data_IF_518532513960
#
_entry.id   IF_518532513960
#
_cell.length_a   1.000
_cell.length_b   1.000
_cell.length_c   1.000
_cell.angle_alpha   90.00
_cell.angle_beta   90.00
_cell.angle_gamma   90.00
#
_symmetry.space_group_name_H-M   'P 1'
#
loop_
_entity.id
_entity.type
_entity.pdbx_description
1 polymer ?
#
# COMPACT_ATOMS: atom_id res chain seq x y z
N UNK A 1 29.29 3.63 -4.66
CA UNK A 1 29.14 2.12 -4.35
C UNK A 1 27.53 1.58 -4.22
N UNK A 2 27.23 0.84 -5.80
CA UNK A 2 25.42 0.69 -5.51
C UNK A 2 25.08 -0.08 -4.54
N UNK A 3 24.50 0.43 -3.70
CA UNK A 3 23.30 -0.66 -3.04
C UNK A 3 22.98 -2.01 -3.49
N UNK A 4 23.66 -3.19 -3.02
CA UNK A 4 23.46 -5.04 -3.43
C UNK A 4 21.74 -4.64 -3.24
N UNK A 5 21.52 -4.62 -4.37
CA UNK A 5 19.61 -4.87 -4.53
C UNK A 5 18.96 -5.71 -3.71
N UNK A 6 17.96 -5.98 -3.09
CA UNK A 6 17.04 -6.53 -2.38
C UNK A 6 15.91 -7.18 -3.21
N UNK A 7 16.47 -8.52 -3.70
CA UNK A 7 15.00 -9.27 -4.61
C UNK A 7 14.13 -8.98 -4.18
N UNK A 8 14.04 -9.60 -2.66
CA UNK A 8 12.70 -9.99 -1.89
C UNK A 8 11.59 -8.70 -2.08
N UNK A 9 12.10 -7.83 -1.93
CA UNK A 9 11.49 -6.25 -1.87
C UNK A 9 10.81 -5.87 -3.37
N UNK A 10 11.61 -6.14 -4.66
CA UNK A 10 11.09 -6.18 -5.65
C UNK A 10 9.58 -6.67 -5.66
N UNK A 11 9.85 -8.12 -5.54
CA UNK A 11 8.86 -9.12 -6.06
C UNK A 11 7.71 -8.54 -4.94
N UNK A 12 7.82 -7.96 -3.74
CA UNK A 12 6.79 -7.38 -2.79
C UNK A 12 6.31 -6.41 -3.27
N UNK A 13 6.55 -5.49 -3.72
CA UNK A 13 6.42 -3.91 -4.69
C UNK A 13 5.60 -4.29 -6.01
N UNK A 14 6.13 -5.50 -6.24
CA UNK A 14 5.39 -6.09 -7.87
C UNK A 14 4.34 -6.60 -7.27
N UNK A 15 3.53 -7.30 -6.55
CA UNK A 15 2.66 -7.99 -5.68
C UNK A 15 2.12 -6.86 -5.07
N UNK A 16 2.30 -6.29 -4.58
CA UNK A 16 1.85 -4.87 -3.79
C UNK A 16 0.90 -4.16 -4.69
N UNK A 17 1.58 -4.01 -6.13
CA UNK A 17 1.17 -2.50 -7.08
C UNK A 17 -0.30 -3.19 -8.03
N UNK A 18 0.44 -4.55 -8.00
CA UNK A 18 -1.11 -5.37 -8.87
C UNK A 18 -2.25 -5.66 -8.14
N UNK A 19 -1.97 -5.78 -6.90
CA UNK A 19 -2.97 -6.20 -5.79
C UNK A 19 -3.54 -4.87 -5.53
N UNK A 20 -3.12 -3.85 -5.75
CA UNK A 20 -3.64 -2.37 -5.45
C UNK A 20 -4.44 -1.90 -7.00
N UNK A 21 -3.94 -2.31 -7.76
CA UNK A 21 -4.89 -1.96 -9.23
C UNK A 21 -6.14 -3.03 -8.95
N UNK A 22 -5.84 -3.83 -8.91
CA UNK A 22 -6.89 -5.23 -8.69
C UNK A 22 -7.81 -4.97 -7.37
N UNK A 23 -7.33 -4.57 -6.85
CA UNK A 23 -8.37 -3.61 -5.22
C UNK A 23 -9.82 -2.89 -6.15
N UNK A 24 -8.70 -1.69 -6.42
CA UNK A 24 -9.74 -0.67 -7.35
C UNK A 24 -10.42 -1.24 -8.37
N UNK A 25 -10.23 -1.97 -8.97
CA UNK A 25 -10.96 -3.00 -10.08
C UNK A 25 -12.14 -3.56 -9.96
N UNK A 26 -11.68 -4.20 -8.37
CA UNK A 26 -13.37 -4.87 -7.52
C UNK A 26 -13.84 -3.82 -7.07
N UNK A 27 -13.74 -2.28 -6.74
CA UNK A 27 -14.69 -1.86 -6.40
C UNK A 27 -16.04 -1.77 -6.35
N UNK A 28 -16.53 -1.22 -8.03
CA UNK A 28 -17.99 -1.23 -8.48
C UNK A 28 -18.40 -2.46 -8.37
N UNK A 29 -18.07 -3.86 -8.85
CA UNK A 29 -18.71 -4.98 -8.87
C UNK A 29 -19.01 -5.23 -7.06
N UNK A 30 -18.24 -4.84 -6.09
CA UNK A 30 -18.49 -4.99 -4.36
C UNK A 30 -19.54 -4.01 -3.83
N UNK A 31 -20.15 -3.15 -4.85
CA UNK A 31 -20.59 -1.80 -4.59
C UNK A 31 -21.69 -2.42 -4.67
N UNK A 32 -21.84 -3.29 -6.18
CA UNK A 32 -22.88 -3.83 -6.40
C UNK A 32 -24.26 -4.60 -5.88
N UNK A 33 -24.77 -5.71 -6.40
CA UNK A 33 -25.43 -6.92 -5.67
C UNK A 33 -24.57 -7.96 -5.16
N UNK A 34 -24.58 -7.82 -3.74
CA UNK A 34 -24.09 -8.97 -2.96
C UNK A 34 -24.53 -10.13 -3.40
N UNK A 35 -23.72 -11.45 -3.19
CA UNK A 35 -24.05 -12.79 -3.33
C UNK A 35 -24.67 -13.45 -4.76
N UNK A 36 -24.07 -12.42 -5.76
CA UNK A 36 -24.53 -12.81 -7.10
C UNK A 36 -22.51 -13.75 -7.01
N UNK A 37 -22.49 -14.52 -8.52
CA UNK A 37 -20.91 -15.00 -8.76
C UNK A 37 -20.04 -13.88 -9.16
N UNK A 38 -20.62 -12.96 -9.53
CA UNK A 38 -19.37 -12.10 -9.56
C UNK A 38 -18.67 -11.13 -8.61
N UNK A 39 -19.91 -10.98 -7.61
CA UNK A 39 -19.43 -10.43 -6.16
C UNK A 39 -18.55 -11.27 -5.02
N UNK A 40 -18.73 -13.04 -5.26
CA UNK A 40 -18.63 -13.97 -4.88
C UNK A 40 -17.08 -14.22 -4.84
N UNK A 41 -16.84 -14.05 -6.59
CA UNK A 41 -15.65 -13.78 -7.06
C UNK A 41 -14.45 -12.49 -6.82
N UNK A 42 -15.27 -11.54 -6.90
CA UNK A 42 -14.80 -10.06 -6.09
C UNK A 42 -14.32 -9.93 -4.67
N UNK A 43 -15.16 -10.77 -4.06
CA UNK A 43 -14.91 -10.86 -2.61
C UNK A 43 -13.69 -11.92 -2.18
N UNK A 44 -13.53 -12.86 -3.37
CA UNK A 44 -12.49 -13.81 -2.89
C UNK A 44 -11.34 -12.97 -3.41
N UNK A 45 -11.19 -12.49 -4.49
CA UNK A 45 -9.81 -11.55 -4.86
C UNK A 45 -9.61 -10.15 -3.98
N UNK A 46 -10.43 -9.66 -3.29
CA UNK A 46 -10.23 -8.88 -2.45
C UNK A 46 -9.62 -9.18 -1.45
N UNK A 47 -10.46 -10.76 -0.47
CA UNK A 47 -9.50 -10.94 0.45
C UNK A 47 -8.03 -11.47 -0.02
N UNK A 48 -7.81 -11.89 -1.38
CA UNK A 48 -6.44 -12.04 -1.78
C UNK A 48 -5.32 -10.76 -1.41
N UNK A 49 -5.77 -9.68 -2.52
CA UNK A 49 -5.21 -8.54 -2.05
C UNK A 49 -5.20 -7.21 -1.13
N UNK A 50 -5.89 -7.72 -0.06
CA UNK A 50 -6.28 -6.50 0.83
C UNK A 50 -5.07 -6.07 1.51
N UNK A 51 -3.59 -6.79 1.47
CA UNK A 51 -2.31 -6.84 2.50
C UNK A 51 -1.31 -5.71 1.21
N UNK A 52 -1.85 -6.06 0.20
CA UNK A 52 -1.32 -4.78 -0.81
C UNK A 52 -0.77 -3.64 0.35
N UNK A 53 -1.36 -2.47 0.27
CA UNK A 53 -1.09 -1.51 1.01
C UNK A 53 -0.42 -1.42 2.30
N UNK A 54 -0.49 -2.54 2.99
CA UNK A 54 -0.04 -2.97 4.38
C UNK A 54 2.03 -3.21 3.83
N UNK A 55 1.54 -4.05 2.64
CA UNK A 55 2.86 -4.13 1.96
C UNK A 55 3.72 -3.20 1.79
N UNK A 56 3.08 -2.41 1.12
CA UNK A 56 3.65 -0.94 0.84
C UNK A 56 4.60 -0.02 2.00
N UNK A 57 3.59 -0.09 2.64
CA UNK A 57 4.49 0.59 3.76
C UNK A 57 5.65 -0.49 5.13
N UNK A 58 5.35 -1.61 4.96
CA UNK A 58 6.32 -2.65 5.12
C UNK A 58 7.61 -2.71 4.27
N UNK A 59 7.90 -2.34 3.44
CA UNK A 59 8.51 -2.46 1.81
C UNK A 59 9.28 -0.95 2.29
N UNK A 60 8.64 0.28 2.55
CA UNK A 60 8.93 1.46 2.49
C UNK A 60 9.94 1.64 3.83
N UNK A 61 9.40 1.07 4.64
CA UNK A 61 10.60 0.94 5.75
C UNK A 61 11.14 0.47 6.44
N UNK A 62 11.35 -0.77 5.59
CA UNK A 62 12.68 -1.29 5.19
C UNK A 62 13.68 -1.00 4.04
N UNK A 63 13.52 -0.53 3.15
CA UNK A 63 13.97 0.93 2.38
C UNK A 63 14.66 2.06 3.15
N UNK A 64 13.35 2.68 3.21
CA UNK A 64 13.76 4.18 3.90
C UNK A 64 14.76 4.45 4.82
N UNK A 65 14.37 3.09 6.27
CA UNK A 65 15.06 2.73 7.43
C UNK A 65 16.47 2.70 7.65
N UNK A 66 16.93 1.32 6.39
CA UNK A 66 18.37 0.94 6.25
C UNK A 66 18.91 1.66 5.12
N UNK A 67 18.66 2.86 5.22
CA UNK A 67 18.93 3.47 3.55
C UNK A 67 20.45 4.66 4.61
N UNK A 68 21.62 4.90 4.10
CA UNK A 68 22.73 5.37 4.79
C UNK A 68 22.59 6.96 4.90
N UNK A 69 21.45 7.65 3.38
CA UNK A 69 21.68 8.69 3.64
C UNK A 69 19.94 9.10 4.20
N UNK A 70 19.58 8.51 4.65
CA UNK A 70 18.12 8.86 5.58
C UNK A 70 18.11 9.76 6.77
N UNK A 71 19.76 9.66 7.53
CA UNK A 71 19.88 10.92 8.27
C UNK A 71 20.07 12.56 7.70
N UNK A 72 20.36 12.56 6.26
CA UNK A 72 20.68 14.13 5.52
C UNK A 72 19.52 14.94 5.24
N UNK A 73 19.31 15.63 6.12
CA UNK A 73 18.07 16.42 5.79
C UNK A 73 18.11 17.12 4.02
N UNK A 74 19.24 17.24 3.76
CA UNK A 74 19.40 18.21 2.91
C UNK A 74 19.54 17.40 0.94
N UNK A 75 19.68 15.74 1.52
CA UNK A 75 19.34 14.49 0.54
C UNK A 75 17.64 14.49 0.74
N UNK A 76 17.41 14.44 1.73
CA UNK A 76 15.67 13.97 1.83
C UNK A 76 15.19 15.45 1.11
N UNK A 77 15.10 16.63 1.22
CA UNK A 77 14.12 17.80 0.70
C UNK A 77 14.63 18.18 -0.70
N UNK A 78 15.75 17.42 -1.18
CA UNK A 78 16.08 18.02 -2.53
C UNK A 78 16.52 16.46 -3.26
N UNK A 79 16.35 15.71 -3.15
CA UNK A 79 16.28 14.13 -4.19
C UNK A 79 15.42 13.60 -3.33
N UNK A 80 14.78 13.29 -2.57
CA UNK A 80 13.78 11.84 -1.91
C UNK A 80 12.72 12.46 -1.99
N UNK A 81 12.02 13.52 -1.06
CA UNK A 81 11.05 14.11 -1.42
C UNK A 81 10.11 14.84 -2.47
N UNK A 82 11.73 15.12 -3.22
CA UNK A 82 11.12 15.60 -4.36
C UNK A 82 10.48 14.65 -5.97
N UNK A 83 11.46 13.71 -5.25
CA UNK A 83 10.70 12.11 -6.39
C UNK A 83 9.89 11.30 -6.08
N UNK A 84 9.21 12.32 -5.29
CA UNK A 84 7.44 11.32 -4.56
C UNK A 84 6.69 12.58 -4.31
N UNK A 85 7.30 13.86 -3.85
CA UNK A 85 6.17 14.90 -4.04
C UNK A 85 5.48 15.64 -5.50
N UNK A 86 6.97 15.77 -6.46
CA UNK A 86 6.27 16.49 -7.67
C UNK A 86 5.73 15.70 -8.46
N UNK A 87 6.25 14.03 -8.85
CA UNK A 87 5.12 13.46 -9.28
C UNK A 87 4.02 13.53 -8.86
N UNK A 88 3.50 13.27 -7.80
CA UNK A 88 2.47 13.23 -7.20
C UNK A 88 1.44 14.23 -7.61
N UNK A 89 2.06 15.43 -7.15
CA UNK A 89 1.09 16.96 -7.01
C UNK A 89 0.68 16.56 -8.69
N UNK A 90 2.05 16.68 -9.71
CA UNK A 90 1.61 16.22 -11.13
C UNK A 90 0.32 15.41 -11.53
N UNK A 91 0.37 14.34 -11.14
CA UNK A 91 -1.12 12.89 -11.40
C UNK A 91 -2.10 13.32 -11.04
N UNK A 92 -1.93 14.48 -9.33
CA UNK A 92 -2.73 14.50 -8.68
C UNK A 92 -3.56 15.43 -9.65
N UNK A 93 -2.75 16.79 -9.81
CA UNK A 93 -3.74 17.90 -10.75
C UNK A 93 -4.21 17.58 -12.67
N UNK A 94 -3.54 16.20 -13.20
CA UNK A 94 -4.59 15.42 -13.93
C UNK A 94 -5.87 14.76 -13.64
N UNK A 95 -5.14 13.97 -12.59
CA UNK A 95 -6.47 13.33 -12.20
C UNK A 95 -7.83 14.01 -11.80
N UNK A 96 -8.00 15.15 -10.95
CA UNK A 96 -8.51 16.19 -10.91
C UNK A 96 -9.15 16.93 -11.61
N UNK A 97 -9.02 16.69 -13.06
CA UNK A 97 -8.75 17.30 -14.56
C UNK A 97 -9.66 15.75 -15.11
N UNK A 98 -8.77 15.02 -14.82
CA UNK A 98 -10.01 14.56 -15.94
C UNK A 98 -11.33 13.83 -15.01
N UNK A 99 -11.60 13.40 -13.50
CA UNK A 99 -12.60 13.12 -12.85
C UNK A 99 -13.51 14.62 -12.78
N UNK A 100 -13.26 15.72 -13.11
CA UNK A 100 -13.97 16.47 -13.20
C UNK A 100 -14.35 16.69 -14.38
N UNK A 101 -14.26 16.83 -15.55
CA UNK A 101 -14.76 16.22 -16.93
C UNK A 101 -15.82 15.26 -16.93
N UNK A 102 -15.98 14.70 -16.33
CA UNK A 102 -17.61 14.09 -16.14
C UNK A 102 -18.65 14.84 -15.31
N UNK A 103 -18.09 15.47 -14.97
CA UNK A 103 -19.16 17.06 -14.52
C UNK A 103 -19.43 17.60 -14.97
N UNK A 104 -21.13 18.03 -15.58
CA UNK A 104 -21.27 19.27 -15.93
C UNK A 104 -20.91 20.78 -15.14
N UNK A 105 -20.24 21.80 -15.75
CA UNK A 105 -19.54 22.66 -15.05
C UNK A 105 -18.11 22.68 -15.12
N UNK A 106 -17.41 21.73 -15.68
CA UNK A 106 -15.92 22.09 -15.74
C UNK A 106 -15.64 23.59 -16.01
N UNK A 107 -14.51 24.36 -14.89
CA UNK A 107 -13.72 25.09 -15.18
C UNK A 107 -12.68 25.58 -14.44
N UNK A 108 -11.72 26.48 -14.56
CA UNK A 108 -10.29 26.47 -14.40
C UNK A 108 -10.24 26.85 -12.71
N UNK A 109 -11.45 27.70 -12.31
CA UNK A 109 -11.70 27.76 -10.60
C UNK A 109 -12.17 26.72 -10.27
N UNK A 110 -13.07 25.74 -10.61
CA UNK A 110 -13.11 24.49 -9.71
C UNK A 110 -12.35 24.05 -9.63
N UNK A 111 -11.15 23.42 -10.83
CA UNK A 111 -10.17 22.28 -10.55
C UNK A 111 -8.75 23.18 -9.65
N UNK A 112 -8.57 24.42 -10.20
CA UNK A 112 -7.54 25.23 -9.21
C UNK A 112 -8.25 25.28 -7.56
N UNK A 113 -9.08 25.58 -7.52
CA UNK A 113 -10.12 25.41 -5.70
C UNK A 113 -9.36 23.67 -5.38
N UNK A 114 -9.73 22.61 -5.96
CA UNK A 114 -9.49 21.24 -5.54
C UNK A 114 -8.11 21.11 -5.55
N UNK A 115 -7.67 21.47 -6.40
CA UNK A 115 -5.55 21.62 -5.86
C UNK A 115 -5.39 22.13 -4.86
N UNK A 116 -5.75 23.36 -4.59
CA UNK A 116 -5.27 24.30 -3.46
C UNK A 116 -5.66 22.95 -2.48
N UNK A 117 -6.52 22.54 -2.18
CA UNK A 117 -7.45 22.02 -1.10
C UNK A 117 -6.80 20.07 -0.88
N UNK A 118 -5.68 20.00 -1.78
CA UNK A 118 -5.20 18.65 -1.84
C UNK A 118 -4.78 18.48 0.07
N UNK A 119 -3.75 19.03 0.47
CA UNK A 119 -3.77 19.08 1.74
C UNK A 119 -4.64 18.29 2.68
N UNK A 120 -6.45 18.62 2.35
CA UNK A 120 -6.99 17.91 3.05
C UNK A 120 -8.36 17.08 2.57
N UNK A 121 -7.97 17.23 1.53
CA UNK A 121 -9.08 16.43 0.19
C UNK A 121 -8.25 15.51 -0.67
N UNK A 122 -8.17 14.11 -0.93
CA UNK A 122 -7.49 13.31 -1.49
C UNK A 122 -8.14 13.43 -2.99
N UNK A 123 -6.81 13.48 -3.87
CA UNK A 123 -7.59 13.82 -5.47
C UNK A 123 -8.26 12.70 -5.97
N UNK A 124 -8.19 11.84 -5.72
CA UNK A 124 -8.75 10.51 -5.52
C UNK A 124 -8.24 9.28 -4.16
N UNK A 125 -9.92 8.97 -3.77
CA UNK A 125 -9.75 7.72 -2.88
C UNK A 125 -8.10 7.09 -3.09
N UNK A 126 -7.82 6.32 -4.37
CA UNK A 126 -6.58 5.69 -4.32
C UNK A 126 -5.43 6.74 -4.38
N UNK A 127 -5.29 7.77 -4.16
CA UNK A 127 -3.96 8.65 -3.45
C UNK A 127 -3.75 8.68 -2.09
N UNK A 128 -5.07 8.30 -1.44
CA UNK A 128 -4.75 8.17 0.48
C UNK A 128 -3.81 7.89 1.07
N UNK A 129 -2.66 7.08 0.34
CA UNK A 129 -1.59 5.99 0.51
C UNK A 129 -0.63 7.18 0.78
N UNK A 130 -0.35 8.14 -0.40
CA UNK A 130 0.69 9.08 -0.67
C UNK A 130 1.28 9.97 0.80
N UNK A 131 -0.05 10.25 1.32
CA UNK A 131 -0.20 11.25 2.65
C UNK A 131 0.78 10.79 3.95
N UNK A 132 0.26 9.71 4.29
CA UNK A 132 1.35 8.78 5.15
C UNK A 132 2.48 8.97 4.91
N UNK A 133 2.52 8.20 3.67
CA UNK A 133 3.73 8.23 2.69
C UNK A 133 4.56 9.11 2.75
N UNK A 134 4.69 10.36 2.47
CA UNK A 134 5.08 11.70 2.88
C UNK A 134 5.69 11.86 4.12
N UNK A 135 4.76 11.70 4.97
CA UNK A 135 4.67 11.84 6.28
C UNK A 135 6.32 10.89 7.25
N UNK A 136 6.05 9.29 6.42
CA UNK A 136 6.80 8.81 7.08
C UNK A 136 8.89 9.01 5.91
N UNK A 137 9.00 9.97 4.97
CA UNK A 137 9.71 10.66 4.93
C UNK A 137 10.29 11.87 5.39
N UNK A 138 9.31 12.39 6.06
CA UNK A 138 9.35 13.59 6.18
C UNK A 138 10.23 13.32 7.37
N UNK A 139 9.32 12.16 8.48
CA UNK A 139 10.04 11.84 9.97
C UNK A 139 11.24 10.97 9.86
N UNK A 140 11.36 10.78 8.49
CA UNK A 140 12.21 9.15 8.18
C UNK A 140 14.02 9.92 8.98
N UNK A 141 14.53 11.14 9.24
CA UNK A 141 15.64 11.14 9.79
C UNK A 141 15.66 10.87 10.86
N UNK A 142 14.31 11.30 11.67
CA UNK A 142 14.37 11.35 13.66
C UNK A 142 14.07 9.82 13.73
N UNK A 143 12.95 8.88 12.99
CA UNK A 143 12.95 7.36 13.09
C UNK A 143 14.55 6.85 13.01
N UNK A 144 15.12 6.92 12.00
CA UNK A 144 16.13 6.54 11.75
C UNK A 144 17.59 6.95 12.73
N UNK A 145 17.35 8.24 13.38
CA UNK A 145 18.29 8.48 14.30
C UNK A 145 18.20 7.36 15.46
N UNK A 146 16.52 7.46 15.44
CA UNK A 146 16.35 6.45 16.82
C UNK A 146 16.96 5.11 16.73
N UNK A 147 16.45 4.21 15.47
CA UNK A 147 16.52 2.62 15.24
C UNK A 147 17.95 2.05 14.65
N UNK A 148 18.93 3.21 14.42
CA UNK A 148 20.30 3.30 14.17
C UNK A 148 21.08 2.84 15.77
N UNK A 149 20.52 3.51 16.87
CA UNK A 149 20.94 3.24 18.18
C UNK A 149 19.72 2.78 19.11
N UNK A 150 18.51 2.11 18.75
CA UNK A 150 18.28 1.32 19.76
C UNK A 150 18.61 0.14 19.08
N UNK A 151 18.17 -0.83 20.47
CA UNK A 151 17.92 -2.34 19.69
C UNK A 151 17.00 -2.71 19.21
N UNK A 152 16.62 -3.87 18.46
CA UNK A 152 15.51 -4.51 17.80
C UNK A 152 14.59 -4.92 19.02
N UNK A 153 15.04 -5.07 20.25
CA UNK A 153 14.20 -5.65 21.51
C UNK A 153 13.21 -3.96 21.51
N UNK A 154 13.62 -2.93 21.75
CA UNK A 154 13.25 -1.71 21.59
C UNK A 154 12.22 -1.36 20.91
N UNK A 155 12.70 -1.46 19.40
CA UNK A 155 11.75 -1.31 18.23
C UNK A 155 10.37 -2.45 18.47
N UNK A 156 10.86 -3.81 18.94
CA UNK A 156 9.68 -4.66 19.23
C UNK A 156 8.72 -4.22 19.95
N UNK A 157 8.77 -3.87 20.81
CA UNK A 157 8.16 -2.77 21.91
C UNK A 157 7.46 -1.78 21.26
N UNK A 158 8.45 -0.74 21.04
CA UNK A 158 7.35 0.37 20.34
C UNK A 158 6.15 -0.38 19.28
N UNK A 159 6.23 -1.60 18.22
CA UNK A 159 5.60 -2.20 17.95
C UNK A 159 4.90 -2.49 18.57
N UNK A 160 4.77 -3.00 19.61
CA UNK A 160 3.73 -3.91 20.13
C UNK A 160 2.76 -2.52 20.94
N UNK A 161 3.26 -1.68 21.23
CA UNK A 161 2.56 -0.43 22.08
C UNK A 161 1.72 0.32 21.11
N UNK A 162 2.41 0.44 19.68
CA UNK A 162 1.40 0.30 18.35
C UNK A 162 0.28 -0.53 18.20
N UNK A 163 0.68 -1.17 18.16
CA UNK A 163 -0.35 -2.50 17.84
C UNK A 163 -1.80 -2.92 18.99
N UNK A 164 -1.01 -2.64 20.43
CA UNK A 164 -1.96 -2.40 21.17
C UNK A 164 -2.81 -1.06 20.92
N UNK A 165 -2.43 0.24 21.29
CA UNK A 165 -3.23 1.19 21.22
C UNK A 165 -3.97 1.86 19.44
N UNK A 166 -2.67 1.39 18.65
CA UNK A 166 -3.41 1.64 17.20
C UNK A 166 -4.50 0.43 16.85
N UNK A 167 -4.11 -0.59 16.46
CA UNK A 167 -4.79 -1.55 15.94
C UNK A 167 -5.43 -2.82 16.80
N UNK A 168 -5.57 -3.15 18.20
CA UNK A 168 -6.29 -4.27 19.00
C UNK A 168 -7.64 -3.20 19.59
N UNK A 169 -6.67 -2.28 20.10
CA UNK A 169 -7.98 -1.59 21.29
C UNK A 169 -9.26 -0.88 20.03
N UNK A 170 -9.05 -0.25 18.90
CA UNK A 170 -10.21 -0.21 18.15
C UNK A 170 -10.68 -0.97 17.60
N UNK A 171 -9.89 -2.30 17.10
CA UNK A 171 -10.61 -3.88 16.30
C UNK A 171 -11.26 -4.04 17.49
N UNK A 172 -11.14 -3.87 19.07
CA UNK A 172 -11.74 -4.80 20.18
C UNK A 172 -13.08 -4.12 20.06
N UNK A 173 -13.03 -2.92 20.29
CA UNK A 173 -14.50 -1.54 20.01
C UNK A 173 -15.57 -1.46 18.78
N UNK A 174 -14.63 -2.15 18.06
CA UNK A 174 -15.66 -2.34 16.44
C UNK A 174 -16.89 -4.09 16.84
N UNK A 175 -15.61 -4.73 17.17
CA UNK A 175 -16.60 -5.88 17.35
C UNK A 175 -17.60 -6.37 18.37
N UNK A 176 -17.34 -5.76 19.90
CA UNK A 176 -17.21 -5.02 21.01
C UNK A 176 -19.10 -4.83 20.80
N UNK A 177 -19.89 -5.33 21.66
CA UNK A 177 -21.46 -4.70 21.74
C UNK A 177 -21.53 -2.93 22.57
N UNK A 178 -22.07 -2.28 21.99
CA UNK A 178 -21.72 -0.52 22.16
C UNK A 178 -21.90 0.05 23.69
N UNK A 179 -23.01 -1.08 24.42
CA UNK A 179 -22.49 -0.95 26.30
C UNK A 179 -21.29 -0.72 26.78
N UNK A 180 -20.39 -2.06 25.39
CA UNK A 180 -18.58 -1.89 26.44
C UNK A 180 -17.94 -1.09 25.80
N UNK A 181 -18.15 -1.22 24.56
CA UNK A 181 -17.44 -0.42 23.75
C UNK A 181 -16.77 1.29 24.06
N UNK A 182 -18.03 1.68 25.04
CA UNK A 182 -17.42 3.12 25.05
C UNK A 182 -16.29 3.11 26.13
N UNK A 183 -15.74 2.32 27.20
CA UNK A 183 -14.73 2.31 28.05
C UNK A 183 -13.47 1.98 27.20
N UNK A 184 -13.50 1.47 26.01
CA UNK A 184 -12.67 1.60 25.35
C UNK A 184 -12.44 2.19 24.16
N UNK A 185 -13.42 2.70 23.98
CA UNK A 185 -13.50 4.23 22.42
C UNK A 185 -12.45 5.04 22.82
N UNK A 186 -11.74 5.44 22.29
CA UNK A 186 -11.01 6.70 22.16
C UNK A 186 -11.72 8.00 21.15
N UNK A 187 -11.07 8.96 22.21
CA UNK A 187 -11.45 10.09 21.32
C UNK A 187 -11.30 10.64 20.00
N UNK A 188 -11.70 11.19 18.95
CA UNK A 188 -11.18 11.29 17.48
C UNK A 188 -10.43 12.37 17.32
N UNK A 189 -10.49 13.37 18.28
CA UNK A 189 -9.66 14.96 18.82
C UNK A 189 -8.51 14.65 19.29
N UNK A 190 -8.15 13.37 19.74
CA UNK A 190 -6.46 13.13 20.06
C UNK A 190 -5.34 12.10 18.82
N UNK A 191 -6.60 11.81 17.76
CA UNK A 191 -5.44 11.04 16.47
C UNK A 191 -4.64 12.02 16.00
N UNK A 192 -3.38 11.31 16.18
CA UNK A 192 -2.13 12.50 15.94
C UNK A 192 -2.08 12.33 14.58
N UNK A 193 -2.58 12.57 13.88
CA UNK A 193 -2.34 12.31 12.18
C UNK A 193 -1.51 11.62 11.69
N UNK A 194 -0.32 12.90 12.04
CA UNK A 194 1.05 12.39 11.51
C UNK A 194 1.51 11.00 11.55
N UNK A 195 0.89 9.77 12.38
CA UNK A 195 1.78 8.74 12.24
C UNK A 195 0.66 7.07 12.20
N UNK A 196 -0.38 7.86 12.86
CA UNK A 196 -1.72 7.23 12.43
C UNK A 196 -1.51 5.34 12.42
N UNK A 197 -2.30 4.62 12.27
CA UNK A 197 -2.71 2.78 11.84
C UNK A 197 -1.27 2.38 10.71
N UNK A 198 -0.39 3.72 10.48
CA UNK A 198 -0.01 2.69 9.22
C UNK A 198 1.52 2.69 10.24
N UNK A 199 1.85 3.63 10.75
CA UNK A 199 3.41 3.50 11.32
C UNK A 199 3.85 2.49 11.76
N UNK A 200 2.93 1.29 12.89
CA UNK A 200 3.22 0.34 12.91
C UNK A 200 4.30 -0.77 11.74
N UNK A 201 3.20 -0.89 10.74
CA UNK A 201 3.71 -1.73 9.13
C UNK A 201 5.02 -1.04 9.12
N UNK A 202 5.08 0.31 9.04
CA UNK A 202 6.13 0.79 8.63
C UNK A 202 7.80 0.20 9.48
N UNK A 203 7.42 0.44 11.03
CA UNK A 203 8.15 -0.41 11.39
C UNK A 203 8.41 -1.95 11.58
N UNK A 204 7.43 -2.37 11.25
CA UNK A 204 7.15 -4.02 11.27
C UNK A 204 8.54 -4.48 9.71
N UNK A 205 7.96 -3.62 8.82
CA UNK A 205 8.65 -3.54 7.19
C UNK A 205 10.41 -3.58 7.79
N UNK A 206 10.62 -2.78 8.64
CA UNK A 206 11.99 -2.26 9.00
C UNK A 206 12.60 -3.09 9.90
N UNK A 207 11.83 -4.35 10.73
CA UNK A 207 12.09 -4.89 11.76
C UNK A 207 12.99 -5.85 11.17
N UNK A 208 11.24 -7.04 10.38
CA UNK A 208 11.88 -8.22 9.59
C UNK A 208 12.94 -7.57 8.40
N UNK A 209 13.27 -6.97 8.03
CA UNK A 209 14.48 -6.61 7.07
C UNK A 209 15.91 -7.23 7.34
N UNK A 210 15.58 -6.11 9.22
CA UNK A 210 16.80 -6.40 10.01
C UNK A 210 16.83 -7.91 10.37
N UNK A 211 15.54 -8.88 10.68
CA UNK A 211 16.40 -9.98 10.99
C UNK A 211 16.87 -11.05 10.23
N UNK A 212 17.89 -11.77 10.85
CA UNK A 212 18.70 -12.56 9.60
C UNK A 212 17.85 -13.91 9.49
N UNK A 213 17.98 -14.58 8.56
CA UNK A 213 17.20 -15.34 8.07
C UNK A 213 18.34 -16.99 8.15
N UNK A 214 17.98 -17.66 9.80
CA UNK A 214 18.97 -18.62 9.87
C UNK A 214 18.57 -19.94 9.65
N UNK A 215 17.09 -20.54 9.59
CA UNK A 215 16.63 -21.78 8.80
C UNK A 215 15.47 -21.29 7.98
N UNK A 216 15.42 -21.23 6.65
CA UNK A 216 14.50 -21.00 6.05
C UNK A 216 13.30 -22.03 6.31
N UNK A 217 12.42 -22.18 7.13
CA UNK A 217 11.68 -23.55 7.22
C UNK A 217 10.06 -22.78 6.23
N UNK A 218 10.33 -22.22 4.85
CA UNK A 218 9.63 -21.74 3.37
C UNK A 218 8.38 -22.55 3.91
N UNK A 219 8.22 -23.99 3.83
CA UNK A 219 6.59 -24.54 3.39
C UNK A 219 5.91 -24.50 4.79
N UNK A 220 6.20 -24.16 6.28
CA UNK A 220 5.38 -23.62 7.08
C UNK A 220 4.60 -22.27 6.87
N UNK A 221 5.92 -20.97 6.36
CA UNK A 221 5.47 -20.30 6.63
C UNK A 221 4.44 -20.16 5.03
N UNK A 222 4.82 -20.83 4.45
CA UNK A 222 3.70 -20.93 3.09
C UNK A 222 2.08 -21.40 3.73
N UNK A 223 2.24 -22.61 4.27
CA UNK A 223 1.01 -23.57 5.21
C UNK A 223 0.24 -22.20 5.85
N UNK A 224 1.32 -21.38 6.91
CA UNK A 224 0.46 -20.14 8.00
C UNK A 224 -0.59 -18.82 7.03
N UNK A 225 0.33 -18.79 5.98
CA UNK A 225 0.39 -17.46 5.18
C UNK A 225 -1.34 -18.26 3.93
N UNK A 226 -1.17 -19.43 3.75
CA UNK A 226 -2.34 -20.02 2.87
C UNK A 226 -3.69 -20.21 3.91
N UNK A 227 -3.33 -20.06 5.23
CA UNK A 227 -4.45 -20.30 6.34
C UNK A 227 -4.63 -19.29 6.48
N UNK A 228 -4.24 -17.97 6.79
CA UNK A 228 -4.45 -16.60 7.20
C UNK A 228 -4.74 -16.00 6.28
N UNK A 229 -5.04 -16.65 4.57
CA UNK A 229 -5.38 -16.08 3.76
C UNK A 229 -6.71 -16.54 3.40
N UNK A 230 -6.80 -17.70 3.96
CA UNK A 230 -8.57 -18.73 3.80
C UNK A 230 -9.12 -18.12 5.06
N UNK A 231 -8.56 -17.62 6.31
CA UNK A 231 -9.33 -17.19 7.22
C UNK A 231 -9.75 -15.97 7.12
N UNK A 232 -9.31 -14.77 6.35
CA UNK A 232 -9.19 -13.46 5.73
C UNK A 232 -10.55 -13.64 4.89
N UNK A 233 -10.27 -14.53 4.02
CA UNK A 233 -11.69 -14.67 3.19
C UNK A 233 -13.01 -15.13 3.57
N UNK A 234 -12.67 -16.11 4.55
CA UNK A 234 -13.75 -16.50 5.30
C UNK A 234 -14.56 -15.83 5.85
N UNK A 235 -13.43 -15.07 7.20
CA UNK A 235 -14.09 -14.08 8.16
C UNK A 235 -14.69 -12.57 6.94
N UNK A 236 -14.66 -12.54 6.07
CA UNK A 236 -15.08 -11.15 5.13
C UNK A 236 -16.08 -11.57 4.76
N UNK A 237 -16.12 -12.77 3.78
CA UNK A 237 -17.70 -13.37 4.04
C UNK A 237 -18.49 -13.47 4.68
N UNK A 238 -18.53 -13.90 5.87
CA UNK A 238 -19.48 -14.20 6.99
C UNK A 238 -19.60 -12.54 7.23
N UNK A 239 -19.11 -11.94 7.13
CA UNK A 239 -18.83 -10.18 7.84
C UNK A 239 -19.98 -9.73 6.70
N UNK A 240 -20.03 -10.17 5.50
CA UNK A 240 -20.84 -9.68 4.53
C UNK A 240 -22.35 -10.00 4.40
N UNK A 241 -22.45 -11.21 5.01
CA UNK A 241 -23.52 -11.93 5.57
C UNK A 241 -23.93 -11.70 6.49
N UNK A 242 -23.95 -10.77 7.03
CA UNK A 242 -23.54 -9.90 8.63
C UNK A 242 -24.21 -11.17 9.91
N UNK A 243 -23.43 -12.19 9.21
CA UNK A 243 -23.02 -13.42 10.52
C UNK A 243 -21.79 -13.31 11.54
N UNK A 244 -21.60 -12.25 11.14
CA UNK A 244 -19.89 -11.90 12.21
C UNK A 244 -20.10 -10.39 12.12
N UNK A 245 -19.36 -9.89 13.24
CA UNK A 245 -18.73 -8.08 12.92
C UNK A 245 -17.63 -8.22 12.64
N UNK A 246 -16.93 -8.99 12.56
CA UNK A 246 -15.05 -9.04 12.43
C UNK A 246 -14.49 -8.95 11.28
N UNK A 247 -14.13 -7.39 11.51
CA UNK A 247 -13.72 -6.35 9.37
C UNK A 247 -12.29 -7.51 9.61
N UNK A 248 -11.48 -7.51 8.65
CA UNK A 248 -10.66 -8.21 8.44
C UNK A 248 -9.93 -7.92 6.80
N UNK A 249 -10.68 -7.13 6.85
CA UNK A 249 -10.62 -6.44 4.64
C UNK A 249 -9.95 -5.15 5.21
N UNK A 250 -8.74 -4.72 4.86
CA UNK A 250 -8.03 -3.50 5.09
C UNK A 250 -6.45 -3.29 5.90
N UNK A 251 -6.11 -2.50 6.16
CA UNK A 251 -4.86 -2.60 7.24
C UNK A 251 -5.11 -1.93 8.50
N UNK A 252 -6.47 -2.19 9.49
CA UNK A 252 -6.68 -1.17 10.67
C UNK A 252 -7.17 -2.29 11.78
N UNK A 253 -7.34 -4.06 11.06
CA UNK A 253 -7.14 -5.17 11.56
C UNK A 253 -5.69 -6.26 12.54
N UNK A 254 -5.82 -6.76 13.46
CA UNK A 254 -4.65 -7.72 14.19
C UNK A 254 -4.67 -8.53 12.95
N UNK A 255 -5.30 -9.35 12.07
CA UNK A 255 -5.71 -10.76 11.11
C UNK A 255 -4.83 -9.71 9.82
N UNK A 256 -5.45 -8.78 9.73
CA UNK A 256 -5.03 -8.27 8.20
C UNK A 256 -3.01 -7.74 8.76
N UNK A 257 -3.01 -7.04 10.17
CA UNK A 257 -1.61 -7.36 10.19
C UNK A 257 -0.51 -8.69 10.24
N UNK A 258 -0.97 -9.18 10.98
CA UNK A 258 -0.40 -10.70 10.60
C UNK A 258 0.12 -11.16 9.63
N UNK A 259 -1.14 -11.12 9.02
CA UNK A 259 -1.52 -11.54 7.50
C UNK A 259 -0.37 -10.92 6.99
N UNK A 260 -0.54 -9.83 6.83
CA UNK A 260 0.68 -8.71 5.60
C UNK A 260 2.01 -9.03 6.05
N UNK A 261 2.74 -9.32 7.44
CA UNK A 261 3.74 -9.28 7.80
C UNK A 261 4.41 -10.81 7.80
N UNK A 262 2.96 -12.06 7.80
CA UNK A 262 3.77 -13.20 7.25
C UNK A 262 3.98 -13.29 5.94
N UNK A 263 3.61 -12.61 4.74
CA UNK A 263 3.49 -12.59 3.34
C UNK A 263 4.92 -11.74 3.09
N UNK A 264 5.21 -10.70 3.90
CA UNK A 264 6.71 -10.53 4.04
C UNK A 264 7.51 -11.05 4.12
N UNK A 265 7.67 -11.77 5.50
CA UNK A 265 8.00 -12.53 6.07
C UNK A 265 8.58 -14.65 4.86
N UNK A 266 7.49 -14.83 4.15
CA UNK A 266 7.20 -15.64 3.42
C UNK A 266 8.22 -15.54 2.57
N UNK A 267 7.66 -14.28 1.75
CA UNK A 267 8.64 -13.86 0.43
C UNK A 267 9.92 -13.91 0.75
N UNK A 268 10.15 -12.85 1.89
CA UNK A 268 11.94 -12.48 2.32
C UNK A 268 12.57 -13.87 2.34
N UNK A 269 12.44 -14.94 2.73
CA UNK A 269 12.45 -16.41 3.45
C UNK A 269 12.88 -17.33 1.68
N UNK A 270 11.57 -17.28 1.38
CA UNK A 270 11.34 -17.33 -0.10
C UNK A 270 12.56 -17.14 -0.92
N UNK A 271 13.40 -16.23 -0.81
CA UNK A 271 14.02 -15.56 -2.24
C UNK A 271 15.45 -15.71 -1.89
N UNK A 272 15.51 -16.23 -0.18
CA UNK A 272 17.21 -16.29 -0.19
C UNK A 272 17.54 -18.06 -0.86
N UNK A 273 16.70 -18.98 -1.22
CA UNK A 273 16.92 -20.05 -1.72
C UNK A 273 16.57 -20.44 -3.29
N UNK A 274 15.81 -19.72 -3.92
CA UNK A 274 14.77 -19.98 -4.60
C UNK A 274 15.60 -19.75 -6.18
N UNK A 275 15.81 -20.67 -6.77
CA UNK A 275 16.61 -20.53 -8.07
C UNK A 275 15.48 -19.66 -8.93
N UNK A 276 14.37 -19.22 -9.44
CA UNK A 276 13.45 -18.53 -9.68
C UNK A 276 14.10 -16.98 -9.66
N UNK A 277 14.39 -16.58 -8.18
CA UNK A 277 15.58 -15.22 -8.04
C UNK A 277 16.23 -14.76 -9.03
N UNK A 278 16.81 -16.08 -9.37
CA UNK A 278 18.43 -16.15 -10.83
C UNK A 278 17.58 -16.01 -11.73
N UNK A 279 16.35 -16.33 -11.97
CA UNK A 279 15.85 -16.58 -13.40
C UNK A 279 15.24 -15.26 -13.76
N UNK A 280 14.65 -14.46 -12.92
CA UNK A 280 14.34 -13.26 -13.26
C UNK A 280 15.05 -11.95 -12.83
N UNK A 281 16.28 -12.40 -12.22
CA UNK A 281 16.61 -11.08 -11.65
C UNK A 281 17.14 -10.23 -12.44
N UNK A 282 16.87 -9.72 -13.84
CA UNK A 282 16.87 -8.86 -14.86
C UNK A 282 15.69 -8.28 -14.99
N UNK A 283 14.61 -8.94 -15.16
CA UNK A 283 13.36 -8.47 -14.77
C UNK A 283 12.35 -8.32 -13.60
N UNK A 284 12.25 -8.93 -13.05
CA UNK A 284 12.02 -8.19 -11.49
C UNK A 284 12.16 -6.63 -11.09
N UNK A 285 13.49 -6.39 -11.62
CA UNK A 285 14.32 -5.01 -11.17
C UNK A 285 13.30 -3.95 -11.64
N UNK A 286 12.93 -4.50 -13.19
CA UNK A 286 12.49 -3.12 -14.17
C UNK A 286 11.04 -3.35 -13.61
N UNK A 287 10.40 -4.29 -13.32
CA UNK A 287 8.63 -4.02 -13.11
C UNK A 287 8.60 -3.16 -11.78
N UNK A 288 9.06 -3.43 -10.85
CA UNK A 288 9.55 -2.86 -9.53
C UNK A 288 9.92 -1.46 -9.57
N UNK A 289 10.71 -0.88 -10.44
CA UNK A 289 11.19 0.00 -10.76
C UNK A 289 9.57 1.50 -11.27
N UNK A 290 9.37 0.29 -12.08
CA UNK A 290 7.63 0.93 -12.59
C UNK A 290 6.60 1.40 -11.60
N UNK A 291 6.29 0.26 -10.78
CA UNK A 291 5.06 0.41 -9.85
C UNK A 291 4.98 1.61 -9.25
N UNK A 292 5.63 2.64 -8.89
CA UNK A 292 5.31 4.09 -8.46
C UNK A 292 4.89 4.98 -9.53
N UNK A 293 5.15 4.21 -10.89
CA UNK A 293 4.37 5.35 -12.12
C UNK A 293 3.03 4.77 -11.95
N UNK A 294 2.74 3.27 -11.76
CA UNK A 294 1.77 2.72 -12.14
C UNK A 294 0.63 2.95 -10.94
N UNK A 295 1.12 3.12 -9.43
CA UNK A 295 0.35 3.60 -9.12
C UNK A 295 -0.47 5.01 -9.17
N UNK A 296 0.88 5.91 -9.65
CA UNK A 296 -0.04 7.69 -9.92
C UNK A 296 -0.75 7.43 -11.05
N UNK A 297 -0.74 6.12 -12.07
CA UNK A 297 -1.21 6.63 -13.20
C UNK A 297 -2.86 5.85 -13.19
N UNK A 298 -2.61 4.56 -12.43
CA UNK A 298 -3.73 3.88 -12.70
C UNK A 298 -5.39 4.31 -12.15
N UNK A 299 -5.41 4.78 -11.21
CA UNK A 299 -6.37 5.68 -11.11
C UNK A 299 -7.39 6.49 -12.51
N UNK A 300 -6.53 7.02 -12.98
CA UNK A 300 -6.47 7.73 -14.11
C UNK A 300 -7.16 7.04 -15.76
N UNK A 301 -6.29 5.77 -15.64
CA UNK A 301 -6.45 5.03 -16.65
C UNK A 301 -7.68 4.35 -16.26
N UNK A 302 -8.17 3.78 -15.14
CA UNK A 302 -9.17 3.09 -15.21
C UNK A 302 -10.46 3.91 -15.47
N UNK A 303 -10.59 5.54 -14.96
CA UNK A 303 -11.60 6.14 -15.31
C UNK A 303 -11.84 6.18 -16.59
N UNK A 304 -10.82 6.46 -17.40
CA UNK A 304 -11.05 6.25 -19.30
C UNK A 304 -11.38 4.98 -19.26
N UNK A 305 -10.86 3.65 -19.08
CA UNK A 305 -11.78 2.69 -19.12
C UNK A 305 -13.24 2.52 -18.83
N UNK A 306 -13.68 2.88 -17.57
CA UNK A 306 -14.92 2.89 -16.73
C UNK A 306 -16.01 3.33 -17.69
N UNK A 307 -15.10 4.87 -17.81
CA UNK A 307 -16.53 6.59 -18.57
C UNK A 307 -16.65 6.45 -19.95
N UNK A 308 -15.41 6.05 -20.49
CA UNK A 308 -15.22 6.41 -21.74
C UNK A 308 -15.72 5.19 -23.06
N UNK A 309 -14.95 4.49 -22.07
CA UNK A 309 -15.19 2.82 -23.24
C UNK A 309 -16.07 2.23 -22.48
N UNK A 310 -16.86 2.40 -21.70
CA UNK A 310 -17.95 1.38 -20.33
C UNK A 310 -17.30 0.02 -20.53
N UNK A 311 -16.00 -0.45 -19.85
CA UNK A 311 -15.79 -1.12 -19.41
C UNK A 311 -15.60 -1.60 -18.19
N UNK A 312 -16.98 -1.98 -17.62
CA UNK A 312 -17.37 -2.58 -16.34
C UNK A 312 -16.74 -4.25 -15.63
N UNK A 313 -16.17 -4.77 -16.65
CA UNK A 313 -16.12 -6.51 -16.16
C UNK A 313 -14.33 -6.15 -15.39
N UNK A 314 -14.42 -5.81 -13.98
CA UNK A 314 -13.59 -6.21 -13.42
C UNK A 314 -12.00 -6.94 -13.38
N UNK A 315 -12.06 -7.76 -14.55
CA UNK A 315 -11.43 -8.58 -14.61
C UNK A 315 -10.06 -7.65 -16.19
N UNK A 316 -11.28 -7.22 -17.10
CA UNK A 316 -11.02 -6.58 -17.85
C UNK A 316 -10.06 -5.24 -17.68
N UNK A 317 -10.89 -4.97 -16.59
CA UNK A 317 -10.47 -3.20 -16.18
C UNK A 317 -8.67 -3.61 -15.24
N UNK A 318 -8.67 -4.74 -14.43
CA UNK A 318 -7.55 -4.76 -13.99
C UNK A 318 -6.36 -4.95 -15.00
N UNK A 319 -6.33 -6.02 -16.31
CA UNK A 319 -5.90 -6.76 -16.96
C UNK A 319 -5.13 -5.16 -17.88
N UNK A 320 -6.44 -4.62 -18.19
CA UNK A 320 -6.29 -3.57 -19.78
C UNK A 320 -5.47 -2.28 -18.46
N UNK A 321 -5.54 -1.96 -17.50
CA UNK A 321 -5.18 -1.02 -16.70
C UNK A 321 -3.56 -1.42 -16.51
N UNK A 322 -3.42 -2.58 -16.12
CA UNK A 322 -2.20 -3.12 -15.58
C UNK A 322 -1.10 -3.25 -16.75
N UNK A 323 -1.75 -3.53 -18.08
CA UNK A 323 -1.02 -3.72 -19.63
C UNK A 323 -0.83 -2.05 -19.73
N UNK A 324 -1.61 -0.98 -19.62
CA UNK A 324 -1.49 0.22 -20.52
C UNK A 324 -0.78 1.19 -18.92
N UNK A 325 -1.13 0.80 -18.42
CA UNK A 325 0.22 1.67 -16.97
C UNK A 325 1.19 1.11 -16.98
N UNK A 326 1.68 -0.43 -17.25
CA UNK A 326 3.06 -1.25 -17.63
C UNK A 326 3.67 -0.23 -18.81
N UNK A 327 2.84 -0.31 -19.41
CA UNK A 327 3.75 0.49 -21.31
C UNK A 327 3.41 1.82 -21.20
N UNK A 328 2.91 2.90 -20.15
CA UNK A 328 3.04 3.90 -20.57
C UNK A 328 4.21 4.98 -19.44
N UNK A 329 4.01 3.55 -18.17
CA UNK A 329 5.58 3.97 -17.03
C UNK A 329 6.81 3.75 -18.12
N UNK A 330 6.89 2.47 -18.35
CA UNK A 330 8.05 1.68 -19.00
C UNK A 330 8.30 2.93 -20.33
N UNK A 331 7.41 3.09 -21.39
CA UNK A 331 7.78 4.23 -22.28
C UNK A 331 8.25 5.59 -21.87
N UNK A 332 7.12 6.22 -20.71
CA UNK A 332 8.25 6.99 -20.04
C UNK A 332 9.43 6.56 -19.42
N UNK A 333 9.99 5.66 -18.97
CA UNK A 333 10.80 5.77 -18.14
C UNK A 333 12.47 5.43 -19.09
N UNK A 334 12.08 5.81 -20.72
CA UNK A 334 12.90 5.95 -21.11
C UNK A 334 13.34 7.31 -21.75
N UNK A 335 12.23 8.20 -21.29
CA UNK A 335 12.61 9.46 -22.13
C UNK A 335 13.32 10.28 -20.68
N UNK A 336 14.84 10.34 -20.77
CA UNK A 336 15.38 11.52 -19.66
C UNK A 336 14.47 12.48 -19.46
N UNK A 337 14.74 13.21 -18.26
CA UNK A 337 14.54 14.12 -16.92
C UNK A 337 12.80 13.94 -17.23
N UNK A 338 12.37 13.62 -18.59
CA UNK A 338 10.73 13.28 -18.05
C UNK A 338 10.41 12.72 -16.82
N UNK A 339 11.00 11.16 -16.93
CA UNK A 339 11.00 9.96 -16.05
C UNK A 339 10.93 10.23 -14.39
N UNK A 340 11.76 11.54 -14.27
CA UNK A 340 12.01 11.66 -12.95
C UNK A 340 10.95 13.05 -12.39
N UNK A 341 10.60 13.96 -13.43
CA UNK A 341 9.14 14.62 -13.22
C UNK A 341 7.90 13.66 -12.94
N UNK A 342 7.67 13.18 -13.98
CA UNK A 342 6.27 12.11 -14.06
C UNK A 342 6.47 10.54 -12.96
N UNK A 343 7.25 10.05 -12.88
CA UNK A 343 7.25 9.16 -12.27
C UNK A 343 8.44 8.82 -11.14
N UNK A 344 9.46 9.69 -10.61
CA UNK A 344 10.20 9.75 -10.02
C UNK A 344 11.50 8.77 -10.21
N UNK A 345 11.87 7.92 -11.28
CA UNK A 345 12.25 7.02 -11.26
C UNK A 345 13.80 7.57 -12.41
#
# INVERSE_FOLDING_TARGET
MSQKRINYIDYLKIMAIFGVVLSHSLANTLAGKMFTAQWDWANFFLGIVSPSVGIFFMVSGALILTSPHTNDLHYLFTHRLVKIVVPFLIWAGITIAVFNRTIPGFSANIWFHKFLTIYNQFPSTAFWFMYPLIGFYLLSPMIKAFVDKASLRVVDYVILLWFITNILLPFIVQIMPSRYAIYLSYQPKFSLILLGQTFGYFLIGYRLHKTPIKRPKVKWNFILTITLLALTIGLNYLNAKKITNIPVIGYESPIAVIFTAEIFWTIKKWSVRNPLVDKFKNITPLFSSLAYGIYLSHGVIMSILETVLNVHNFVIVFVLTSIICLLLTYLVSRIPKVRYTLFGI
#
